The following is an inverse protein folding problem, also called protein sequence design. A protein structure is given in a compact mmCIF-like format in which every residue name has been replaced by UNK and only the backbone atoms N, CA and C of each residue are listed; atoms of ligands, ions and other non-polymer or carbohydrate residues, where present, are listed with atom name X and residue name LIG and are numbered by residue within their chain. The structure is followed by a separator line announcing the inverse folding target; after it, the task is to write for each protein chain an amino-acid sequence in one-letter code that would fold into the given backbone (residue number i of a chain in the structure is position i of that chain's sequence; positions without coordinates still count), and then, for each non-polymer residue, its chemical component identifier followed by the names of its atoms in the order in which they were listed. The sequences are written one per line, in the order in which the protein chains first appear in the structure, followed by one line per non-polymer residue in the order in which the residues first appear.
data_IF_060544389277
#
_entry.id   IF_060544389277
#
_cell.length_a   1.000
_cell.length_b   1.000
_cell.length_c   1.000
_cell.angle_alpha   90.00
_cell.angle_beta   90.00
_cell.angle_gamma   90.00
#
_symmetry.space_group_name_H-M   'P 1'
#
loop_
_entity.id
_entity.type
_entity.pdbx_description
1 polymer ?
#
# COMPACT_ATOMS: atom_id res chain seq x y z
N UNK A 1 -16.62 3.14 5.79
CA UNK A 1 -15.12 2.70 5.67
C UNK A 1 -15.00 2.45 3.96
N UNK A 2 -14.78 3.92 3.68
CA UNK A 2 -15.44 4.12 2.13
C UNK A 2 -14.92 4.56 0.89
N UNK A 3 -14.74 3.28 -0.11
CA UNK A 3 -14.88 4.38 -1.68
C UNK A 3 -15.68 5.37 -1.69
N UNK A 4 -16.41 6.33 -1.15
CA UNK A 4 -17.40 7.10 -1.57
C UNK A 4 -17.09 7.86 -2.96
N UNK A 5 -15.90 8.47 -2.94
CA UNK A 5 -15.50 9.88 -3.76
C UNK A 5 -15.32 8.63 -4.80
N UNK A 6 -15.64 9.00 -6.56
CA UNK A 6 -14.93 8.89 -7.49
C UNK A 6 -14.27 8.76 -7.98
N UNK A 7 -12.92 9.66 -7.04
CA UNK A 7 -11.85 9.78 -7.19
C UNK A 7 -11.07 8.73 -6.80
N UNK A 8 -11.65 7.72 -5.60
CA UNK A 8 -10.80 7.10 -4.65
C UNK A 8 -10.69 6.09 -5.43
N UNK A 9 -12.02 5.46 -6.24
CA UNK A 9 -12.22 4.51 -7.58
C UNK A 9 -10.91 4.61 -8.23
N UNK A 10 -11.49 5.45 -8.84
CA UNK A 10 -10.44 5.56 -10.29
C UNK A 10 -9.00 5.18 -10.12
N UNK A 11 -8.43 6.34 -8.94
CA UNK A 11 -6.88 6.19 -8.33
C UNK A 11 -6.60 4.64 -7.87
N UNK A 12 -7.78 3.69 -6.94
CA UNK A 12 -7.12 2.35 -6.75
C UNK A 12 -7.34 1.56 -8.27
N UNK A 13 -8.57 1.95 -8.83
CA UNK A 13 -8.58 1.00 -10.31
C UNK A 13 -6.95 1.14 -10.71
N UNK A 14 -6.50 2.27 -11.60
CA UNK A 14 -5.55 3.44 -12.27
C UNK A 14 -4.11 2.17 -11.82
N UNK A 15 -4.06 2.66 -10.18
CA UNK A 15 -2.83 1.83 -9.35
C UNK A 15 -2.96 0.00 -9.69
N UNK A 16 -3.68 -0.20 -9.14
CA UNK A 16 -4.10 -2.12 -9.53
C UNK A 16 -4.18 -2.60 -10.66
N UNK A 17 -4.51 -1.91 -11.92
CA UNK A 17 -4.28 -2.15 -13.35
C UNK A 17 -2.45 -1.76 -13.70
N UNK A 18 -1.80 -0.84 -13.22
CA UNK A 18 -1.16 -0.89 -13.55
C UNK A 18 0.22 -2.18 -13.01
N UNK A 19 -0.68 -2.44 -12.11
CA UNK A 19 0.24 -3.74 -10.85
C UNK A 19 -0.07 -4.96 -12.05
N UNK A 20 -0.68 -5.16 -12.93
CA UNK A 20 -0.74 -6.17 -13.77
C UNK A 20 0.26 -6.85 -14.39
N UNK A 21 1.43 -6.13 -15.18
CA UNK A 21 2.75 -6.49 -15.54
C UNK A 21 3.78 -7.47 -13.98
N UNK A 22 2.84 -7.62 -12.80
CA UNK A 22 3.62 -8.34 -11.80
C UNK A 22 2.94 -9.61 -11.50
N UNK A 23 3.63 -10.86 -11.20
CA UNK A 23 2.85 -11.94 -10.73
C UNK A 23 2.00 -11.61 -9.29
N UNK A 24 0.89 -12.66 -9.29
CA UNK A 24 0.86 -12.73 -7.91
C UNK A 24 1.46 -12.88 -6.77
N UNK A 25 1.56 -12.34 -5.59
CA UNK A 25 2.44 -12.48 -4.49
C UNK A 25 3.88 -11.84 -4.58
N UNK A 26 4.24 -10.79 -5.32
CA UNK A 26 4.99 -9.84 -5.91
C UNK A 26 4.81 -8.76 -4.95
N UNK A 27 6.03 -8.50 -4.05
CA UNK A 27 6.13 -7.44 -3.21
C UNK A 27 6.12 -6.01 -3.69
N UNK A 28 5.10 -5.37 -2.88
CA UNK A 28 5.01 -3.59 -3.80
C UNK A 28 5.15 -2.82 -2.10
N UNK A 29 5.97 -1.70 -2.84
CA UNK A 29 6.38 -0.53 -1.65
C UNK A 29 5.14 0.48 -1.84
N UNK A 30 3.77 1.06 -1.08
CA UNK A 30 3.45 2.16 -1.35
C UNK A 30 4.22 3.58 -0.39
N UNK A 31 4.37 3.88 -0.55
CA UNK A 31 4.95 5.00 -0.48
C UNK A 31 4.09 6.73 -0.71
N UNK A 32 3.63 6.80 0.94
CA UNK A 32 2.84 7.59 1.09
C UNK A 32 1.47 7.43 1.74
N UNK A 33 1.12 6.11 2.03
CA UNK A 33 0.03 5.07 2.14
C UNK A 33 -0.70 5.98 2.78
N UNK A 34 -0.86 7.01 3.21
CA UNK A 34 -1.87 7.59 4.23
C UNK A 34 -2.42 6.64 5.26
N UNK A 35 -3.82 6.44 5.01
CA UNK A 35 -4.55 5.24 6.07
C UNK A 35 -4.35 3.88 5.57
N UNK A 36 -3.38 3.76 3.95
CA UNK A 36 -3.76 2.08 3.53
C UNK A 36 -4.91 1.95 2.85
N UNK A 37 -5.62 2.74 2.36
CA UNK A 37 -6.53 2.51 1.29
C UNK A 37 -6.47 1.36 0.07
N UNK A 38 -5.49 2.35 -0.50
CA UNK A 38 -4.60 1.84 -1.92
C UNK A 38 -3.98 0.56 -1.43
N UNK A 39 -3.60 0.83 -0.48
CA UNK A 39 -2.29 -0.91 0.07
C UNK A 39 -3.36 -1.89 0.00
N UNK A 40 -4.49 -1.57 1.07
CA UNK A 40 -5.11 -3.16 1.17
C UNK A 40 -5.40 -3.36 0.03
N UNK A 41 -5.96 -2.20 -0.88
CA UNK A 41 -7.03 -2.81 -1.86
C UNK A 41 -5.34 -3.85 -3.01
N UNK A 42 -4.60 -3.44 -3.10
CA UNK A 42 -3.59 -3.87 -3.56
C UNK A 42 -3.64 -5.52 -2.94
N UNK A 43 -3.05 -5.42 -1.17
CA UNK A 43 -3.63 -6.44 -0.53
C UNK A 43 -4.37 -7.87 -0.71
N UNK A 44 -5.51 -7.78 -0.86
CA UNK A 44 -6.54 -8.02 -1.33
C UNK A 44 -6.77 -8.87 -3.07
N UNK A 45 -5.71 -7.98 -3.77
CA UNK A 45 -5.50 -8.61 -4.58
C UNK A 45 -4.04 -10.07 -4.98
N UNK A 46 -3.61 -10.17 -3.58
CA UNK A 46 -2.70 -11.51 -3.07
C UNK A 46 -1.18 -10.96 -4.04
N UNK A 47 -0.85 -9.10 -3.50
CA UNK A 47 0.49 -8.85 -3.80
C UNK A 47 0.70 -9.30 -1.91
N UNK A 48 2.17 -8.58 -1.81
CA UNK A 48 2.83 -8.39 -0.30
C UNK A 48 3.37 -7.03 -0.41
N UNK A 49 2.27 -6.28 0.62
CA UNK A 49 2.26 -4.80 0.78
C UNK A 49 3.18 -4.32 1.77
N UNK A 50 4.19 -3.77 1.78
CA UNK A 50 4.64 -2.59 2.72
C UNK A 50 3.92 -1.12 2.46
N UNK A 51 3.24 -0.59 3.52
CA UNK A 51 2.87 0.68 3.35
C UNK A 51 3.78 1.92 4.10
N UNK A 52 4.35 2.90 3.70
CA UNK A 52 5.00 3.81 4.81
C UNK A 52 3.98 5.14 4.65
N UNK A 53 3.96 5.66 5.67
CA UNK A 53 3.69 7.14 5.61
C UNK A 53 4.84 7.99 6.26
N UNK A 54 4.81 9.36 6.77
CA UNK A 54 6.17 9.79 7.92
C UNK A 54 4.68 10.52 8.70
N UNK A 55 3.50 10.57 8.63
CA UNK A 55 2.40 10.53 9.43
C UNK A 55 1.90 9.51 10.93
N UNK A 56 2.58 9.35 11.74
CA UNK A 56 1.84 8.28 12.95
C UNK A 56 0.69 8.12 12.74
N UNK A 57 -0.30 9.25 12.67
CA UNK A 57 -1.39 9.27 12.92
C UNK A 57 -2.43 8.70 12.02
N UNK A 58 -1.84 8.86 10.67
CA UNK A 58 -2.38 7.49 9.49
C UNK A 58 -2.22 6.76 9.55
N UNK A 59 -0.81 6.26 9.95
CA UNK A 59 -0.33 4.62 10.38
C UNK A 59 -0.73 4.17 11.38
N UNK A 60 -1.65 5.18 12.06
CA UNK A 60 -2.35 4.33 13.49
C UNK A 60 -3.81 3.85 12.48
N UNK A 61 -4.13 4.61 11.89
CA UNK A 61 -5.80 4.58 11.19
C UNK A 61 -5.44 3.19 10.32
N UNK A 62 -4.27 3.11 9.33
CA UNK A 62 -4.10 1.59 9.06
C UNK A 62 -3.48 0.37 9.22
N UNK A 63 -3.13 0.66 10.04
CA UNK A 63 -3.26 -0.61 11.11
C UNK A 63 -4.35 -1.05 11.89
N UNK A 64 -5.72 -0.21 12.07
CA UNK A 64 -6.77 -0.50 12.83
C UNK A 64 -7.64 -0.78 11.77
N UNK A 65 -7.66 -0.56 10.82
CA UNK A 65 -8.50 -0.96 9.55
C UNK A 65 -7.91 -2.33 8.62
N UNK A 66 -7.01 -2.11 8.74
CA UNK A 66 -6.09 -3.45 8.02
C UNK A 66 -6.12 -4.95 8.87
N UNK A 67 -6.86 -5.74 7.79
CA UNK A 67 -7.16 -7.18 8.33
C UNK A 67 -6.43 -8.12 7.67
N UNK A 68 -5.73 -7.94 7.04
CA UNK A 68 -4.94 -8.74 5.90
C UNK A 68 -3.39 -8.78 6.51
N UNK A 69 -3.22 -10.58 6.87
CA UNK A 69 -1.46 -10.65 6.77
C UNK A 69 -0.40 -10.40 6.29
N UNK A 70 -0.92 -10.18 4.73
CA UNK A 70 0.30 -9.65 3.74
C UNK A 70 0.29 -8.38 3.49
N UNK A 71 -0.21 -7.13 4.28
CA UNK A 71 -0.49 -5.93 4.46
C UNK A 71 0.26 -5.49 6.04
N UNK A 72 1.48 -4.86 5.63
CA UNK A 72 1.95 -4.17 6.66
C UNK A 72 1.97 -2.43 6.87
N UNK A 73 2.28 -1.65 7.46
CA UNK A 73 2.20 -0.27 7.68
C UNK A 73 3.37 0.36 8.86
N UNK A 74 4.38 0.98 8.12
CA UNK A 74 5.23 1.60 9.31
C UNK A 74 5.76 2.86 9.08
N UNK A 75 5.82 3.58 9.86
CA UNK A 75 6.20 5.34 10.22
C UNK A 75 7.57 5.55 9.85
N UNK A 76 7.64 5.89 8.70
CA UNK A 76 9.13 5.93 7.97
C UNK A 76 8.84 6.75 6.63
N UNK A 77 10.14 8.05 6.38
CA UNK A 77 9.92 8.42 5.83
C UNK A 77 10.87 8.32 3.97
N UNK A 78 10.72 8.34 3.56
CA UNK A 78 10.93 8.16 1.81
C UNK A 78 12.30 8.31 2.21
N UNK A 79 12.85 9.09 2.66
CA UNK A 79 14.28 9.52 2.34
C UNK A 79 15.03 8.43 3.28
N UNK A 80 14.36 7.79 4.03
CA UNK A 80 15.04 6.62 5.64
C UNK A 80 14.88 5.51 5.22
N UNK A 81 14.18 5.04 4.33
CA UNK A 81 14.10 4.02 3.32
C UNK A 81 15.48 3.54 3.10
N UNK A 82 16.30 2.41 3.57
CA UNK A 82 17.53 1.91 3.21
C UNK A 82 16.85 1.12 1.92
N UNK A 83 17.99 1.94 0.80
CA UNK A 83 17.54 1.22 -0.60
C UNK A 83 17.82 -0.55 -0.78
N UNK A 84 17.41 -1.56 -0.35
CA UNK A 84 17.62 -2.19 -0.90
C UNK A 84 17.50 -3.20 -2.10
N UNK A 85 18.23 -3.57 -2.97
CA UNK A 85 18.04 -3.79 -4.35
C UNK A 85 17.15 -5.06 -4.50
N UNK A 86 16.51 -5.42 -5.92
CA UNK A 86 15.47 -7.03 -5.70
C UNK A 86 14.81 -6.77 -4.45
N UNK A 87 14.35 -5.78 -3.91
CA UNK A 87 13.24 -5.92 -2.47
C UNK A 87 12.00 -5.82 -2.82
N UNK A 88 11.66 -5.29 -3.70
CA UNK A 88 10.20 -4.80 -3.97
C UNK A 88 10.41 -5.36 -5.83
N UNK A 89 9.07 -5.41 -6.13
CA UNK A 89 8.30 -5.40 -7.57
C UNK A 89 7.75 -4.51 -8.17
N UNK A 90 7.50 -3.69 -7.32
CA UNK A 90 6.55 -2.20 -7.93
C UNK A 90 6.91 -1.31 -6.85
#
# INVERSE_FOLDING_TARGET
MEFERIADIKRVKFITDALTGCSQGSTVLDIGCGNGLISMAIGRLGYNVLGIDVSEKTIAVANAENSLENVQFKVVGAGDLKPEPSRYDA
#
